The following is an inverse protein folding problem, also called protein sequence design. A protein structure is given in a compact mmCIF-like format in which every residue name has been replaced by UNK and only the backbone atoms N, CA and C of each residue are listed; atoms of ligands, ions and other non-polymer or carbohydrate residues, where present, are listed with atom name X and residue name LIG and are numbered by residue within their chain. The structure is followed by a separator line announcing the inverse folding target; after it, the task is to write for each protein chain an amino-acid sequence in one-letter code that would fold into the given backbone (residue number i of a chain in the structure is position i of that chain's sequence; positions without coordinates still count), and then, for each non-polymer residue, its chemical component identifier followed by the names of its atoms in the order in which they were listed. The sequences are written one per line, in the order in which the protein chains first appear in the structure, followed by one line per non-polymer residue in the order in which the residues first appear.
data_IF_305809294268
#
_entry.id   IF_305809294268
#
_cell.length_a   1.000
_cell.length_b   1.000
_cell.length_c   1.000
_cell.angle_alpha   90.00
_cell.angle_beta   90.00
_cell.angle_gamma   90.00
#
_symmetry.space_group_name_H-M   'P 1'
#
loop_
_entity.id
_entity.type
_entity.pdbx_description
1 polymer ?
#
# COMPACT_ATOMS: atom_id res chain seq x y z
N UNK A 1 -12.60 10.16 -13.20
CA UNK A 1 -11.28 9.27 -13.51
C UNK A 1 -11.19 8.95 -14.43
N UNK A 2 -9.80 8.61 -15.80
CA UNK A 2 -9.42 7.84 -16.30
C UNK A 2 -9.20 6.40 -15.60
N UNK A 3 -9.68 5.17 -16.06
CA UNK A 3 -9.28 3.94 -15.70
C UNK A 3 -10.60 3.36 -14.65
N UNK A 4 -11.81 4.30 -14.60
CA UNK A 4 -12.85 3.60 -13.66
C UNK A 4 -13.56 2.54 -14.61
N UNK A 5 -14.44 1.62 -13.94
CA UNK A 5 -14.75 1.92 -12.48
C UNK A 5 -13.88 1.56 -11.49
N UNK A 6 -14.04 1.87 -10.43
CA UNK A 6 -13.16 1.38 -9.29
C UNK A 6 -12.93 0.22 -8.24
N UNK A 7 -14.13 -0.24 -7.98
CA UNK A 7 -14.43 -1.83 -7.78
C UNK A 7 -14.21 -2.81 -8.23
N UNK A 8 -14.71 -2.54 -10.23
CA UNK A 8 -14.20 -3.10 -10.92
C UNK A 8 -12.70 -3.54 -11.14
N UNK A 9 -11.92 -2.69 -11.69
CA UNK A 9 -10.50 -3.14 -11.19
C UNK A 9 -10.02 -3.25 -9.94
N UNK A 10 -10.25 -3.02 -8.94
CA UNK A 10 -9.96 -3.72 -7.82
C UNK A 10 -10.26 -5.70 -7.72
N UNK A 11 -11.63 -5.64 -7.70
CA UNK A 11 -12.03 -6.83 -7.94
C UNK A 11 -11.31 -7.64 -8.76
N UNK A 12 -11.06 -7.61 -9.93
CA UNK A 12 -10.16 -7.86 -10.77
C UNK A 12 -8.95 -8.53 -10.51
N UNK A 13 -8.44 -7.88 -9.98
CA UNK A 13 -6.95 -8.17 -9.56
C UNK A 13 -7.62 -8.93 -8.05
N UNK A 14 -8.12 -8.89 -7.53
CA UNK A 14 -8.73 -9.83 -6.77
C UNK A 14 -8.58 -11.07 -6.72
N UNK A 15 -10.02 -11.30 -7.37
CA UNK A 15 -10.01 -12.75 -8.30
C UNK A 15 -8.47 -13.47 -9.01
N UNK A 16 -7.71 -12.74 -9.71
CA UNK A 16 -6.53 -13.02 -10.22
C UNK A 16 -5.86 -13.51 -9.33
N UNK A 17 -5.70 -12.40 -7.91
CA UNK A 17 -4.84 -12.97 -6.84
C UNK A 17 -4.68 -14.19 -6.19
N UNK A 18 -6.51 -14.69 -6.12
CA UNK A 18 -6.90 -15.93 -6.23
C UNK A 18 -6.66 -16.81 -7.03
N UNK A 19 -6.77 -17.04 -8.20
CA UNK A 19 -6.88 -18.18 -9.24
C UNK A 19 -5.32 -18.12 -9.03
N UNK A 20 -4.07 -17.37 -9.10
CA UNK A 20 -2.96 -17.23 -9.34
C UNK A 20 -1.82 -16.61 -8.35
N UNK A 21 -2.41 -17.30 -6.92
CA UNK A 21 -1.40 -16.81 -5.94
C UNK A 21 0.07 -16.80 -5.87
N UNK A 22 0.97 -17.59 -6.70
CA UNK A 22 2.34 -17.32 -6.62
C UNK A 22 2.64 -16.41 -8.13
N UNK A 23 1.35 -15.66 -8.48
CA UNK A 23 1.56 -14.64 -9.83
C UNK A 23 1.58 -13.40 -9.12
N UNK A 24 0.42 -13.60 -8.63
CA UNK A 24 -0.34 -12.18 -8.27
C UNK A 24 -0.45 -11.96 -6.04
N UNK A 25 0.08 -11.01 -5.99
CA UNK A 25 0.13 -10.43 -5.27
C UNK A 25 -0.84 -9.48 -4.41
N UNK A 26 -2.08 -9.81 -3.79
CA UNK A 26 -2.87 -8.26 -3.33
C UNK A 26 -2.27 -8.05 -1.95
N UNK A 27 -2.08 -6.96 -1.83
CA UNK A 27 -2.00 -5.76 -0.84
C UNK A 27 -2.39 -4.41 -0.56
N UNK A 28 -3.54 -4.80 0.96
CA UNK A 28 -4.42 -3.55 0.91
C UNK A 28 -3.25 -2.63 1.77
N UNK A 29 -3.38 -1.47 1.47
CA UNK A 29 -2.88 -0.19 1.88
C UNK A 29 -2.77 0.45 3.18
N UNK A 30 -4.16 -0.34 4.14
CA UNK A 30 -4.17 0.35 5.14
C UNK A 30 -3.32 -1.06 6.03
N UNK A 31 -2.88 -2.34 5.64
CA UNK A 31 -2.60 -3.22 6.15
C UNK A 31 -0.80 -2.69 6.05
N UNK A 32 -0.44 -2.62 4.81
CA UNK A 32 0.59 -1.64 5.31
C UNK A 32 0.86 -0.62 6.08
N UNK A 33 0.32 0.23 6.27
CA UNK A 33 0.50 0.92 7.30
C UNK A 33 0.34 0.38 8.69
N UNK A 34 -0.63 -0.55 9.04
CA UNK A 34 -0.85 -0.97 10.21
C UNK A 34 0.44 -1.94 10.64
N UNK A 35 0.89 -2.95 9.45
CA UNK A 35 1.96 -3.94 10.22
C UNK A 35 2.72 -4.39 9.00
N UNK A 36 3.72 -3.08 8.65
CA UNK A 36 4.72 -2.88 7.72
C UNK A 36 5.96 -4.16 7.53
N UNK A 37 5.81 -4.36 8.95
CA UNK A 37 6.41 -5.46 9.03
C UNK A 37 6.49 -7.14 8.55
N UNK A 38 4.84 -6.92 8.60
CA UNK A 38 4.57 -8.74 8.66
C UNK A 38 4.18 -8.34 6.77
N UNK A 39 4.03 -7.57 6.47
CA UNK A 39 3.46 -7.12 4.64
C UNK A 39 4.73 -7.26 4.11
N UNK A 40 5.97 -6.59 4.64
CA UNK A 40 7.62 -6.43 4.30
C UNK A 40 7.89 -7.62 4.11
N UNK A 41 7.87 -8.83 4.86
CA UNK A 41 8.18 -10.27 4.66
C UNK A 41 7.31 -10.74 4.19
N UNK A 42 5.75 -10.62 3.76
CA UNK A 42 5.10 -11.42 3.00
C UNK A 42 6.04 -10.99 1.37
N UNK A 43 5.85 -9.86 1.07
CA UNK A 43 6.70 -9.42 -0.31
C UNK A 43 7.53 -10.27 -0.21
N UNK A 44 8.29 -9.66 0.36
CA UNK A 44 9.89 -10.41 0.42
C UNK A 44 9.56 -12.00 -0.43
N UNK A 45 8.98 -12.88 0.40
CA UNK A 45 8.64 -14.24 0.28
C UNK A 45 7.92 -14.12 -0.77
N UNK A 46 6.79 -14.00 -1.30
CA UNK A 46 6.20 -13.64 -2.87
C UNK A 46 7.26 -13.27 -4.08
N UNK A 47 8.05 -12.66 -3.70
CA UNK A 47 9.15 -12.57 -4.62
C UNK A 47 10.51 -13.27 -4.65
N UNK A 48 10.30 -14.37 -3.88
CA UNK A 48 11.00 -15.54 -3.70
C UNK A 48 12.71 -15.25 -3.35
N UNK A 49 12.52 -14.19 -1.95
CA UNK A 49 13.37 -13.48 -1.40
C UNK A 49 12.66 -14.17 0.77
N UNK A 50 13.33 -14.46 0.96
CA UNK A 50 13.42 -14.79 2.54
C UNK A 50 14.39 -13.44 3.15
N UNK A 51 13.75 -12.59 4.12
CA UNK A 51 14.85 -12.41 5.63
C UNK A 51 15.15 -13.81 6.24
N UNK A 52 16.57 -13.32 6.42
CA UNK A 52 17.04 -14.42 7.56
C UNK A 52 15.71 -14.88 8.60
N UNK A 53 15.89 -16.09 9.05
CA UNK A 53 14.78 -16.92 10.06
C UNK A 53 15.66 -17.19 11.59
N UNK A 54 15.68 -16.62 12.59
CA UNK A 54 16.07 -16.80 14.43
C UNK A 54 15.38 -18.48 14.27
N UNK A 55 15.28 -19.90 13.66
CA UNK A 55 15.06 -20.74 14.44
C UNK A 55 16.23 -21.57 14.44
N UNK A 56 17.13 -21.24 14.32
CA UNK A 56 18.30 -21.92 15.02
C UNK A 56 19.39 -21.28 15.96
N UNK A 57 18.32 -21.35 17.13
CA UNK A 57 18.85 -20.85 18.53
C UNK A 57 19.84 -20.12 18.37
N UNK A 58 20.96 -19.28 17.92
CA UNK A 58 21.83 -17.91 17.91
C UNK A 58 20.52 -16.83 17.59
N UNK A 59 20.57 -16.65 18.97
CA UNK A 59 19.63 -14.82 19.21
C UNK A 59 20.90 -14.24 19.03
N UNK A 60 19.87 -13.18 17.86
CA UNK A 60 20.73 -12.14 17.16
C UNK A 60 20.07 -11.09 16.38
N UNK A 61 20.46 -9.89 17.24
CA UNK A 61 19.68 -8.83 16.57
C UNK A 61 19.56 -8.41 14.90
N UNK A 62 20.04 -9.16 14.44
CA UNK A 62 20.25 -8.97 12.72
C UNK A 62 19.31 -9.13 11.90
N UNK A 63 18.29 -9.70 11.77
CA UNK A 63 17.46 -10.27 11.29
C UNK A 63 16.35 -9.05 11.23
N UNK A 64 15.80 -8.85 12.38
CA UNK A 64 15.11 -7.77 12.16
C UNK A 64 14.94 -6.15 12.02
N UNK A 65 16.67 -6.20 11.88
CA UNK A 65 17.64 -5.08 11.31
C UNK A 65 16.94 -4.79 9.92
N UNK A 66 17.45 -5.87 9.15
CA UNK A 66 17.05 -5.82 7.78
C UNK A 66 15.71 -5.75 6.80
N UNK A 67 14.82 -6.29 8.11
CA UNK A 67 13.73 -6.01 7.71
C UNK A 67 13.31 -4.42 7.73
N UNK A 68 13.73 -3.97 8.87
CA UNK A 68 13.78 -2.28 9.37
C UNK A 68 14.28 -1.65 8.38
N UNK A 69 15.77 -2.10 7.67
CA UNK A 69 16.40 -1.19 7.09
C UNK A 69 15.85 -0.77 5.92
N UNK A 70 15.16 -2.26 5.32
CA UNK A 70 14.22 -1.72 3.90
C UNK A 70 12.64 -0.73 3.74
N UNK A 71 12.19 -1.35 5.26
CA UNK A 71 10.87 -0.92 5.65
C UNK A 71 11.07 1.33 5.62
N UNK A 72 12.74 1.27 6.62
CA UNK A 72 12.87 2.71 6.94
C UNK A 72 13.32 3.06 5.63
N UNK A 73 14.13 2.72 4.31
CA UNK A 73 14.57 3.31 3.45
C UNK A 73 13.19 3.65 2.84
N UNK A 74 12.04 2.84 2.72
CA UNK A 74 10.82 2.91 1.81
C UNK A 74 9.94 3.75 2.38
N UNK A 75 10.16 4.19 3.77
CA UNK A 75 9.44 4.76 4.14
C UNK A 75 8.81 6.25 3.81
N UNK A 76 7.40 6.53 4.13
CA UNK A 76 7.08 7.93 3.21
C UNK A 76 7.78 9.02 4.16
N UNK A 77 8.42 9.17 5.32
CA UNK A 77 8.87 10.34 6.09
C UNK A 77 10.04 10.19 5.27
N UNK A 78 10.89 9.16 4.90
CA UNK A 78 11.94 9.13 4.52
C UNK A 78 11.90 9.65 3.29
N UNK A 79 11.42 9.13 2.24
CA UNK A 79 11.25 8.85 0.59
C UNK A 79 10.77 10.66 0.27
N UNK A 80 9.64 11.28 1.18
CA UNK A 80 9.27 13.06 1.44
C UNK A 80 10.06 13.60 1.36
N UNK A 81 11.64 13.01 2.18
CA UNK A 81 12.64 14.04 2.63
C UNK A 81 14.20 13.84 1.64
N UNK A 82 13.82 12.93 0.53
CA UNK A 82 15.02 13.12 -0.36
C UNK A 82 14.94 14.20 -1.44
N UNK A 83 15.85 14.42 -1.05
CA UNK A 83 16.09 15.99 -2.71
C UNK A 83 15.62 16.02 -3.64
N UNK A 84 15.61 14.86 -4.37
CA UNK A 84 15.18 14.12 -6.11
C UNK A 84 13.55 14.29 -5.63
N UNK A 85 13.12 14.28 -4.15
CA UNK A 85 11.65 14.26 -4.48
C UNK A 85 10.92 15.99 -4.06
N UNK A 86 12.10 16.25 -3.08
CA UNK A 86 11.63 18.06 -3.19
C UNK A 86 12.38 18.51 -4.08
N UNK A 87 12.74 18.37 -4.65
CA UNK A 87 13.35 19.77 -5.68
C UNK A 87 13.61 19.17 -7.35
N UNK A 88 13.04 17.39 -7.39
CA UNK A 88 12.58 16.92 -9.19
C UNK A 88 11.39 16.96 -9.12
N UNK A 89 11.47 17.21 -10.98
CA UNK A 89 10.38 17.37 -11.57
C UNK A 89 10.28 16.05 -12.45
N UNK A 90 9.05 15.98 -13.19
CA UNK A 90 8.77 14.80 -14.17
C UNK A 90 7.58 15.31 -15.44
N UNK A 91 7.90 15.26 -16.40
CA UNK A 91 7.37 15.86 -17.82
C UNK A 91 7.92 15.96 -18.34
N UNK A 92 7.25 16.34 -19.82
CA UNK A 92 8.06 16.66 -21.16
C UNK A 92 7.57 18.09 -21.39
N UNK A 93 8.21 18.65 -22.26
CA UNK A 93 8.62 19.98 -22.87
C UNK A 93 6.59 20.65 -22.42
N UNK A 94 6.75 21.41 -21.75
CA UNK A 94 5.47 22.49 -21.80
C UNK A 94 4.96 22.39 -20.32
N UNK A 95 4.59 20.67 -19.38
CA UNK A 95 4.01 20.42 -18.13
C UNK A 95 5.31 19.63 -16.97
N UNK A 96 5.71 20.83 -16.58
CA UNK A 96 6.94 20.16 -15.39
C UNK A 96 5.99 20.11 -14.16
N UNK A 97 5.59 18.62 -13.86
CA UNK A 97 5.21 18.48 -12.30
C UNK A 97 6.10 17.66 -11.37
N UNK A 98 6.33 18.76 -9.94
CA UNK A 98 6.90 18.65 -9.20
C UNK A 98 6.97 17.25 -8.50
N UNK A 99 7.88 16.61 -8.33
CA UNK A 99 7.88 15.02 -7.77
C UNK A 99 6.88 15.44 -6.17
N UNK A 100 6.71 16.46 -5.51
CA UNK A 100 6.11 16.60 -4.24
C UNK A 100 4.60 16.47 -4.43
N UNK A 101 4.18 16.70 -5.74
CA UNK A 101 2.61 15.67 -5.59
C UNK A 101 2.65 14.63 -5.13
N UNK A 102 3.46 13.69 -5.01
CA UNK A 102 3.53 12.13 -4.77
C UNK A 102 3.18 11.55 -3.42
N UNK A 103 3.83 13.05 -2.22
CA UNK A 103 4.13 12.64 -1.55
C UNK A 103 3.10 13.82 0.02
N UNK A 104 1.66 14.29 -0.51
CA UNK A 104 0.70 14.78 0.02
C UNK A 104 1.21 14.54 2.02
N UNK A 105 0.18 13.41 2.33
CA UNK A 105 -0.06 13.08 3.89
C UNK A 105 0.84 12.01 4.27
N UNK A 106 0.05 10.97 3.23
CA UNK A 106 0.71 9.36 3.58
C UNK A 106 -0.07 8.70 4.77
N UNK A 107 -1.43 9.08 5.10
CA UNK A 107 -1.57 9.12 6.50
C UNK A 107 -3.48 8.06 6.03
N UNK A 108 -3.52 7.12 7.02
CA UNK A 108 -4.95 6.16 6.90
C UNK A 108 -6.21 7.21 7.19
N UNK A 109 -7.48 7.45 6.62
CA UNK A 109 -8.62 8.39 7.05
C UNK A 109 -8.47 9.87 7.11
N UNK A 110 -7.76 10.22 6.45
CA UNK A 110 -7.77 11.33 5.56
C UNK A 110 -8.75 12.25 5.05
N UNK A 111 -9.77 11.10 4.62
CA UNK A 111 -10.82 11.62 4.19
C UNK A 111 -11.50 11.98 4.75
N UNK A 112 -12.06 12.06 6.27
CA UNK A 112 -12.73 12.61 7.11
C UNK A 112 -12.49 14.16 7.19
N UNK A 113 -11.34 14.75 6.88
CA UNK A 113 -11.07 16.23 6.52
C UNK A 113 -11.85 16.56 5.55
N UNK A 114 -12.34 16.03 4.38
CA UNK A 114 -12.84 16.40 3.40
C UNK A 114 -14.96 16.28 2.92
N UNK A 115 -14.54 14.78 3.51
CA UNK A 115 -16.23 14.31 3.10
C UNK A 115 -17.04 15.02 4.42
N UNK A 116 -17.78 15.37 4.39
CA UNK A 116 -19.17 15.34 5.12
C UNK A 116 -19.86 13.75 4.68
N UNK A 117 -20.38 12.85 6.57
CA UNK A 117 -20.89 11.72 7.04
C UNK A 117 -21.49 11.29 5.48
N UNK A 118 -22.44 11.93 5.06
CA UNK A 118 -23.62 11.46 4.28
C UNK A 118 -23.09 10.61 2.97
N UNK A 119 -21.50 11.50 3.08
CA UNK A 119 -20.83 11.38 1.47
C UNK A 119 -20.24 9.95 1.68
N UNK A 120 -19.89 10.27 3.08
CA UNK A 120 -18.84 8.88 4.03
C UNK A 120 -19.64 7.62 3.46
N UNK A 121 -21.03 7.78 4.30
CA UNK A 121 -21.97 6.54 4.17
C UNK A 121 -22.40 6.04 2.86
N UNK A 122 -22.59 6.79 1.98
CA UNK A 122 -22.71 6.84 0.97
C UNK A 122 -21.85 6.01 -0.43
N UNK A 123 -21.00 5.65 0.15
CA UNK A 123 -19.74 5.13 -0.25
C UNK A 123 -19.16 3.91 0.37
N UNK A 124 -19.77 4.25 1.73
CA UNK A 124 -19.20 2.67 3.04
C UNK A 124 -20.62 1.49 1.93
N UNK A 125 -22.07 2.30 1.75
CA UNK A 125 -23.16 1.57 1.47
C UNK A 125 -22.82 0.95 -0.04
N UNK A 126 -22.52 1.95 -1.20
CA UNK A 126 -21.55 1.49 -2.51
C UNK A 126 -21.02 -0.17 -2.34
N UNK A 127 -19.50 0.16 -1.55
CA UNK A 127 -18.90 -0.89 -1.32
C UNK A 127 -19.43 -1.74 -0.84
N UNK A 128 -20.02 -2.10 0.70
CA UNK A 128 -20.83 -2.73 0.81
C UNK A 128 -21.40 -3.92 -0.04
N UNK A 129 -22.46 -3.31 -0.89
CA UNK A 129 -22.70 -3.72 -1.95
C UNK A 129 -22.10 -4.31 -3.36
N UNK A 130 -21.27 -3.81 -3.76
CA UNK A 130 -19.78 -4.11 -4.44
C UNK A 130 -19.21 -5.16 -3.98
N UNK A 131 -18.79 -5.31 -2.83
CA UNK A 131 -17.64 -6.44 -2.60
C UNK A 131 -18.23 -7.77 -1.83
N UNK A 132 -19.73 -7.68 -2.01
CA UNK A 132 -20.68 -8.33 -0.87
C UNK A 132 -20.24 -9.66 -1.83
N UNK A 133 -19.80 -11.14 -1.12
CA UNK A 133 -20.01 -12.25 -1.99
C UNK A 133 -18.61 -12.81 -2.15
N UNK A 134 -17.81 -11.82 -2.52
CA UNK A 134 -16.42 -11.92 -3.18
C UNK A 134 -15.24 -11.88 -1.96
N UNK A 135 -15.23 -12.18 -0.74
CA UNK A 135 -15.10 -12.46 0.04
C UNK A 135 -13.86 -11.11 0.68
N UNK A 136 -13.51 -10.26 -0.16
CA UNK A 136 -13.11 -8.91 -0.06
C UNK A 136 -13.21 -8.21 1.23
N UNK A 137 -12.62 -7.99 1.90
CA UNK A 137 -13.06 -6.80 3.18
C UNK A 137 -11.80 -5.95 3.12
N UNK A 138 -12.62 -4.61 2.54
CA UNK A 138 -11.58 -4.01 3.20
C UNK A 138 -11.97 -2.73 4.78
N UNK A 139 -11.05 -2.71 5.66
CA UNK A 139 -11.28 -2.50 7.01
C UNK A 139 -11.91 -0.74 7.07
N UNK A 140 -12.63 -0.94 8.25
CA UNK A 140 -13.47 0.16 8.29
C UNK A 140 -12.33 1.66 9.15
N UNK A 141 -11.93 2.27 8.35
CA UNK A 141 -11.24 3.63 9.73
C UNK A 141 -11.70 4.70 9.78
#
# INVERSE_FOLDING_TARGET
MPWGPFYEHVLGYWEESKKRPDEVLFLKYEELCREPKEQGRKLASFLGRSFPSTTDGSGGTDDDDEVEKVLWRSSFGRLKELEVNKYGAVGEQGLQLSHTIYFRKGTVGDWKNYLTLDMAQCIDQVTRVKLQGTGLSLDDF
#
